data_IF_048018578899
#
_entry.id   IF_048018578899
#
_cell.length_a   1.000
_cell.length_b   1.000
_cell.length_c   1.000
_cell.angle_alpha   90.00
_cell.angle_beta   90.00
_cell.angle_gamma   90.00
#
_symmetry.space_group_name_H-M   'P 1'
#
loop_
_entity.id
_entity.type
_entity.pdbx_description
1 polymer ?
#
# COMPACT_ATOMS: atom_id res chain seq x y z
N UNK A 1 49.61 -42.05 21.69
CA UNK A 1 49.03 -40.69 21.74
C UNK A 1 48.62 -40.44 20.20
N UNK A 2 48.37 -41.03 19.53
CA UNK A 2 48.34 -40.75 17.99
C UNK A 2 46.55 -41.40 17.36
N UNK A 3 45.92 -42.04 18.28
CA UNK A 3 44.47 -42.68 17.68
C UNK A 3 43.27 -41.36 18.09
N UNK A 4 43.64 -40.62 19.87
CA UNK A 4 43.02 -39.37 19.62
C UNK A 4 42.69 -37.95 18.78
N UNK A 5 43.99 -37.86 18.24
CA UNK A 5 44.23 -36.82 17.60
C UNK A 5 43.34 -36.78 16.02
N UNK A 6 43.23 -38.08 15.27
CA UNK A 6 42.85 -38.18 14.60
C UNK A 6 41.17 -38.62 14.84
N UNK A 7 40.87 -39.02 15.50
CA UNK A 7 39.40 -38.58 16.07
C UNK A 7 38.66 -37.33 16.13
N UNK A 8 39.56 -36.51 16.89
CA UNK A 8 39.37 -34.86 16.99
C UNK A 8 39.34 -34.56 15.10
N UNK A 9 40.29 -34.73 14.61
CA UNK A 9 40.44 -33.94 13.47
C UNK A 9 39.44 -34.79 12.46
N UNK A 10 38.88 -35.72 12.58
CA UNK A 10 37.38 -36.17 11.45
C UNK A 10 36.15 -35.27 12.24
N UNK A 11 36.30 -35.22 13.83
CA UNK A 11 35.10 -34.60 14.10
C UNK A 11 34.78 -33.35 13.73
N UNK A 12 35.95 -32.33 13.72
CA UNK A 12 36.00 -30.91 13.14
C UNK A 12 35.91 -31.11 11.88
N UNK A 13 36.09 -31.70 10.80
CA UNK A 13 36.06 -32.05 9.37
C UNK A 13 34.75 -32.10 9.53
N UNK A 14 34.13 -33.22 10.03
CA UNK A 14 32.48 -33.42 9.80
C UNK A 14 31.85 -32.18 10.02
N UNK A 15 32.23 -31.60 11.40
CA UNK A 15 31.28 -30.34 11.66
C UNK A 15 31.84 -28.91 10.36
N UNK A 16 32.64 -28.65 10.21
CA UNK A 16 32.66 -27.77 9.19
C UNK A 16 32.12 -28.23 7.96
N UNK A 17 32.32 -29.36 7.66
CA UNK A 17 31.67 -29.80 5.96
C UNK A 17 30.16 -29.18 6.52
N UNK A 18 29.48 -29.86 7.82
CA UNK A 18 28.04 -29.86 7.87
C UNK A 18 27.66 -28.35 8.01
N UNK A 19 28.34 -27.10 8.46
CA UNK A 19 28.52 -26.06 8.20
C UNK A 19 28.02 -25.53 7.23
N UNK A 20 28.91 -25.64 6.35
CA UNK A 20 29.44 -24.89 4.67
C UNK A 20 28.23 -25.74 3.52
N UNK A 21 27.66 -27.31 4.30
CA UNK A 21 26.39 -27.65 3.40
C UNK A 21 25.40 -27.00 4.01
N UNK A 22 25.25 -26.96 5.59
CA UNK A 22 23.67 -25.73 5.98
C UNK A 22 24.17 -24.55 5.22
N UNK A 23 25.14 -23.98 5.39
CA UNK A 23 25.53 -22.46 4.66
C UNK A 23 25.26 -22.88 3.30
N UNK A 24 25.68 -23.52 2.79
CA UNK A 24 25.32 -23.63 1.10
C UNK A 24 23.67 -23.67 0.33
N UNK A 25 23.74 -24.67 1.52
CA UNK A 25 21.80 -25.05 1.50
C UNK A 25 20.94 -23.86 1.47
N UNK A 26 21.22 -23.35 3.03
CA UNK A 26 20.70 -21.62 2.92
C UNK A 26 20.72 -20.56 1.95
N UNK A 27 22.17 -20.35 1.83
CA UNK A 27 22.19 -19.33 0.63
C UNK A 27 21.86 -19.88 -0.68
N UNK A 28 21.75 -20.86 -1.15
CA UNK A 28 21.11 -21.26 -2.21
C UNK A 28 19.52 -21.21 -2.20
N UNK A 29 18.96 -21.31 -1.31
CA UNK A 29 17.23 -21.49 -1.06
C UNK A 29 16.85 -20.01 -0.56
N UNK A 30 18.23 -19.20 0.45
CA UNK A 30 17.39 -17.75 0.37
C UNK A 30 17.70 -17.15 -1.52
N UNK A 31 18.23 -17.65 -2.23
CA UNK A 31 18.31 -17.12 -3.21
C UNK A 31 16.87 -17.26 -4.17
N UNK A 32 15.40 -18.14 -3.56
CA UNK A 32 14.34 -18.62 -4.21
C UNK A 32 13.15 -17.30 -3.84
N UNK A 33 13.48 -16.68 -2.36
CA UNK A 33 13.17 -15.27 -2.16
C UNK A 33 13.85 -14.32 -2.23
N UNK A 34 13.21 -13.42 -3.21
CA UNK A 34 13.79 -12.35 -4.12
C UNK A 34 13.48 -11.40 -3.75
N UNK A 35 12.13 -11.13 -3.13
CA UNK A 35 12.34 -9.74 -2.30
C UNK A 35 10.68 -10.44 -1.73
N UNK A 36 10.39 -9.22 -1.08
CA UNK A 36 8.99 -9.39 0.41
C UNK A 36 10.17 -10.26 1.83
N UNK A 37 9.58 -10.32 2.53
CA UNK A 37 7.36 -10.56 2.71
C UNK A 37 7.17 -8.67 2.65
N UNK A 38 5.80 -8.28 2.08
CA UNK A 38 5.04 -7.08 2.22
C UNK A 38 3.70 -8.01 2.92
N UNK A 39 3.81 -6.77 4.15
CA UNK A 39 1.98 -7.44 4.72
C UNK A 39 1.69 -6.25 3.96
N UNK A 40 0.25 -6.23 3.27
CA UNK A 40 -0.40 -5.43 3.17
C UNK A 40 -2.24 -5.17 4.18
N UNK A 41 -3.25 -4.94 3.61
CA UNK A 41 -4.52 -5.00 3.99
C UNK A 41 -4.57 -6.03 5.10
N UNK A 42 -4.75 -5.67 6.41
CA UNK A 42 -5.27 -6.51 7.50
C UNK A 42 -6.40 -6.29 8.32
N UNK A 43 -7.22 -7.18 8.31
CA UNK A 43 -8.43 -7.33 9.02
C UNK A 43 -8.73 -8.22 10.65
N UNK A 44 -9.78 -7.98 10.68
CA UNK A 44 -9.73 -8.74 12.16
C UNK A 44 -9.52 -10.58 12.07
N UNK A 45 -9.59 -10.98 10.81
CA UNK A 45 -9.82 -12.43 9.99
C UNK A 45 -9.02 -12.82 9.23
N UNK A 46 -8.39 -11.75 8.61
CA UNK A 46 -7.21 -11.98 7.17
C UNK A 46 -6.26 -11.14 7.16
N UNK A 47 -5.44 -11.15 6.65
CA UNK A 47 -4.00 -10.57 5.99
C UNK A 47 -3.44 -10.85 4.72
N UNK A 48 -3.14 -9.67 3.61
CA UNK A 48 -2.57 -10.35 2.55
C UNK A 48 -0.97 -9.95 2.83
N UNK A 49 -0.71 -11.44 2.16
CA UNK A 49 0.83 -10.96 1.95
C UNK A 49 1.52 -11.05 0.62
N UNK A 50 2.16 -9.94 0.44
CA UNK A 50 2.83 -10.16 -0.64
C UNK A 50 4.63 -10.97 -0.95
N UNK A 51 4.88 -11.81 -1.50
CA UNK A 51 6.29 -12.29 -1.96
C UNK A 51 6.53 -12.06 -3.57
N UNK A 52 8.11 -11.82 -3.82
CA UNK A 52 8.84 -12.33 -5.08
C UNK A 52 9.56 -13.25 -4.88
N UNK A 53 9.28 -14.57 -5.64
CA UNK A 53 10.35 -15.82 -5.16
C UNK A 53 10.34 -16.20 -6.90
N UNK A 54 11.61 -16.93 -6.78
CA UNK A 54 12.00 -17.78 -8.20
C UNK A 54 10.85 -18.63 -8.53
N UNK A 55 10.39 -18.66 -10.06
CA UNK A 55 9.96 -19.45 -10.04
C UNK A 55 9.74 -20.98 -10.28
N UNK A 56 11.04 -21.47 -9.75
CA UNK A 56 11.25 -22.82 -9.01
C UNK A 56 10.51 -23.34 -8.05
N UNK A 57 10.22 -22.43 -7.53
CA UNK A 57 9.44 -22.64 -5.87
C UNK A 57 8.27 -23.13 -6.02
N UNK A 58 7.82 -24.39 -5.73
CA UNK A 58 6.93 -25.43 -5.36
C UNK A 58 5.64 -24.42 -4.56
N UNK A 59 6.07 -24.77 -3.52
CA UNK A 59 5.35 -24.29 -2.34
C UNK A 59 5.89 -23.29 -1.20
N UNK A 60 4.98 -22.47 -0.91
CA UNK A 60 5.25 -21.62 0.49
C UNK A 60 4.45 -21.77 1.49
N UNK A 61 5.28 -22.07 2.43
CA UNK A 61 4.01 -22.70 3.55
C UNK A 61 4.42 -21.33 4.84
N UNK A 62 3.55 -20.96 5.63
CA UNK A 62 3.28 -19.72 6.57
C UNK A 62 2.89 -20.60 7.91
N UNK A 63 3.68 -20.24 8.63
CA UNK A 63 3.64 -20.66 10.32
C UNK A 63 3.08 -19.54 10.95
N UNK A 64 2.58 -19.46 11.53
CA UNK A 64 1.61 -18.25 12.35
C UNK A 64 1.54 -18.61 13.89
N UNK A 65 2.13 -18.52 14.78
CA UNK A 65 2.60 -18.98 16.22
C UNK A 65 2.30 -17.58 16.86
N UNK A 66 1.44 -18.01 18.02
CA UNK A 66 0.41 -17.05 18.93
C UNK A 66 1.11 -17.20 20.13
N UNK A 67 0.68 -16.53 21.05
CA UNK A 67 0.75 -16.87 22.57
C UNK A 67 0.36 -18.02 23.34
N UNK A 68 -1.22 -17.83 22.85
CA UNK A 68 -2.06 -19.06 22.79
C UNK A 68 -1.77 -19.89 21.66
N UNK A 69 -0.89 -20.93 22.25
CA UNK A 69 -0.66 -21.96 21.32
C UNK A 69 -2.06 -22.96 20.59
N UNK A 70 -3.11 -23.10 21.27
CA UNK A 70 -4.52 -23.15 20.49
C UNK A 70 -4.85 -22.55 18.79
N UNK A 71 -4.26 -21.14 19.22
CA UNK A 71 -4.59 -20.55 17.96
C UNK A 71 -2.97 -20.28 16.77
N UNK A 72 -2.43 -21.26 16.96
CA UNK A 72 -1.25 -21.74 16.15
C UNK A 72 -1.79 -21.95 14.70
N UNK A 73 -1.40 -21.68 13.51
CA UNK A 73 -1.66 -21.92 12.39
C UNK A 73 -0.59 -22.19 11.58
N UNK A 74 -0.52 -23.45 10.35
CA UNK A 74 0.06 -23.56 9.14
C UNK A 74 -0.88 -23.56 8.23
N UNK A 75 -0.41 -22.50 7.17
CA UNK A 75 -0.92 -22.20 5.90
C UNK A 75 0.03 -22.86 4.90
N UNK A 76 -0.49 -23.48 3.62
CA UNK A 76 0.16 -24.10 2.72
C UNK A 76 -0.28 -23.78 1.69
N UNK A 77 0.12 -23.03 0.83
CA UNK A 77 0.20 -22.59 -1.06
C UNK A 77 0.90 -23.77 -1.99
N UNK A 78 0.59 -23.83 -2.57
CA UNK A 78 1.08 -25.08 -3.88
C UNK A 78 1.06 -23.70 -4.92
N UNK A 79 2.45 -23.23 -5.34
CA UNK A 79 2.81 -22.75 -6.49
C UNK A 79 2.39 -23.38 -7.57
N UNK A 80 2.17 -24.63 -8.33
CA UNK A 80 2.26 -25.28 -8.98
C UNK A 80 0.51 -25.15 -9.98
N UNK A 81 0.01 -24.40 -8.92
CA UNK A 81 -1.55 -24.01 -9.31
C UNK A 81 -2.11 -22.55 -8.94
N UNK A 82 -1.72 -21.57 -10.08
CA UNK A 82 -1.86 -20.72 -9.78
C UNK A 82 -3.25 -20.18 -8.85
N UNK A 83 -4.29 -20.83 -8.61
CA UNK A 83 -5.54 -20.79 -8.07
C UNK A 83 -5.36 -20.61 -6.74
N UNK A 84 -3.81 -21.63 -6.15
CA UNK A 84 -3.66 -21.33 -4.64
C UNK A 84 -3.15 -20.02 -4.26
N UNK A 85 -2.81 -19.72 -4.89
CA UNK A 85 -2.04 -18.32 -4.35
C UNK A 85 -2.80 -17.04 -5.52
N UNK A 86 -2.36 -15.89 -5.23
CA UNK A 86 -2.78 -15.13 -6.41
C UNK A 86 -4.58 -14.76 -6.32
N UNK A 87 -5.82 -14.57 -5.12
CA UNK A 87 -6.88 -14.92 -5.21
C UNK A 87 -7.63 -14.08 -6.30
N UNK A 88 -7.57 -13.21 -7.06
CA UNK A 88 -8.51 -12.77 -8.07
C UNK A 88 -9.03 -13.14 -9.02
N UNK A 89 -10.19 -13.03 -9.61
CA UNK A 89 -11.36 -14.23 -10.59
C UNK A 89 -10.46 -13.01 -11.83
N UNK A 90 -9.83 -12.07 -11.42
CA UNK A 90 -9.23 -11.32 -12.64
C UNK A 90 -8.06 -11.96 -13.44
N UNK A 91 -7.28 -13.12 -12.31
CA UNK A 91 -5.80 -13.94 -12.98
C UNK A 91 -6.68 -14.93 -14.12
N UNK A 92 -7.74 -15.53 -14.04
CA UNK A 92 -7.66 -16.49 -14.34
C UNK A 92 -7.79 -16.23 -16.39
N UNK A 93 -7.78 -15.15 -16.74
CA UNK A 93 -7.54 -14.80 -18.04
C UNK A 93 -6.18 -14.33 -18.54
N UNK A 94 -5.44 -14.13 -17.57
CA UNK A 94 -3.84 -14.14 -18.46
C UNK A 94 -2.61 -14.89 -17.75
N UNK A 95 -3.20 -16.15 -16.75
CA UNK A 95 -2.15 -16.91 -15.92
C UNK A 95 -0.76 -17.09 -16.56
N UNK A 96 -0.92 -17.74 -18.35
CA UNK A 96 -0.16 -17.82 -19.16
C UNK A 96 1.04 -17.04 -19.32
N UNK A 97 0.60 -15.54 -19.21
CA UNK A 97 1.39 -14.59 -19.75
C UNK A 97 2.46 -14.10 -18.78
N UNK A 98 1.97 -14.58 -17.23
CA UNK A 98 2.38 -13.78 -15.97
C UNK A 98 3.57 -14.96 -15.51
N UNK A 99 3.28 -16.05 -15.71
CA UNK A 99 4.62 -17.23 -15.52
C UNK A 99 5.76 -17.07 -16.45
N UNK A 100 5.91 -15.79 -17.34
CA UNK A 100 7.08 -16.39 -18.79
C UNK A 100 8.01 -15.61 -17.85
N UNK A 101 8.30 -15.19 -16.88
CA UNK A 101 9.31 -14.92 -16.33
C UNK A 101 10.28 -15.60 -15.49
N UNK A 102 11.35 -15.69 -14.94
CA UNK A 102 12.18 -16.34 -13.73
C UNK A 102 12.08 -16.17 -12.16
N UNK A 103 11.28 -15.16 -12.31
CA UNK A 103 10.78 -13.99 -10.69
C UNK A 103 9.01 -14.69 -10.73
N UNK A 104 8.50 -14.56 -10.15
CA UNK A 104 6.73 -14.79 -9.89
C UNK A 104 6.40 -13.96 -8.50
N UNK A 105 5.75 -12.98 -8.59
CA UNK A 105 5.26 -12.49 -7.82
C UNK A 105 3.69 -12.99 -7.36
N UNK A 106 3.64 -13.01 -6.38
CA UNK A 106 2.84 -14.43 -5.33
C UNK A 106 2.04 -13.16 -4.40
N UNK A 107 0.59 -13.46 -4.23
CA UNK A 107 -0.16 -13.05 -3.18
C UNK A 107 -0.68 -13.79 -2.36
N UNK A 108 -0.33 -14.35 -0.93
CA UNK A 108 -1.05 -15.14 -0.17
C UNK A 108 -2.44 -14.09 0.80
N UNK A 109 -3.13 -15.10 1.12
CA UNK A 109 -4.34 -14.29 1.77
C UNK A 109 -4.43 -15.58 3.23
N UNK A 110 -3.78 -14.99 4.34
CA UNK A 110 -3.42 -15.41 5.64
C UNK A 110 -5.40 -15.41 6.04
N UNK A 111 -6.21 -16.39 6.20
CA UNK A 111 -7.15 -16.95 6.45
C UNK A 111 -6.98 -17.22 7.66
N UNK A 112 -8.40 -17.02 8.33
CA UNK A 112 -9.18 -17.26 9.92
C UNK A 112 -8.47 -17.17 10.82
N UNK A 113 -7.17 -15.32 10.95
CA UNK A 113 -7.06 -14.81 12.08
C UNK A 113 -7.68 -14.74 13.33
N UNK A 114 -7.22 -14.22 14.24
CA UNK A 114 -8.64 -13.87 15.21
C UNK A 114 -8.20 -12.38 15.67
N UNK A 115 -9.21 -11.37 15.69
CA UNK A 115 -9.35 -10.67 16.37
C UNK A 115 -8.44 -10.22 17.47
N UNK A 116 -7.25 -8.99 17.46
CA UNK A 116 -6.56 -8.73 18.87
C UNK A 116 -5.91 -9.81 19.59
N UNK A 117 -5.34 -10.08 18.27
CA UNK A 117 -4.16 -11.04 18.23
C UNK A 117 -2.57 -10.81 17.87
N UNK A 118 -1.77 -11.13 18.38
CA UNK A 118 -0.15 -11.06 17.58
C UNK A 118 -0.03 -12.45 17.47
N UNK A 119 0.75 -12.54 15.97
CA UNK A 119 1.26 -13.64 15.57
C UNK A 119 2.37 -13.22 15.22
N UNK A 120 3.88 -14.07 15.60
CA UNK A 120 4.73 -14.12 14.73
C UNK A 120 4.98 -15.13 13.60
N UNK A 121 5.76 -15.24 12.50
CA UNK A 121 5.69 -15.29 11.58
C UNK A 121 6.52 -16.34 10.68
N UNK A 122 6.67 -17.31 10.38
CA UNK A 122 7.80 -17.84 10.18
C UNK A 122 7.03 -18.24 8.27
N UNK A 123 7.69 -17.90 7.21
CA UNK A 123 8.09 -18.01 6.01
C UNK A 123 9.04 -19.23 5.38
N UNK A 124 8.65 -20.15 4.91
CA UNK A 124 8.94 -21.20 4.51
C UNK A 124 9.16 -21.28 2.59
N UNK A 125 9.99 -21.38 1.85
CA UNK A 125 9.88 -21.80 0.66
C UNK A 125 10.58 -23.05 0.42
N UNK A 126 9.59 -24.45 -0.20
CA UNK A 126 10.06 -25.74 -0.62
C UNK A 126 10.60 -26.14 0.69
N UNK A 127 10.25 -25.98 2.12
CA UNK A 127 10.65 -26.76 3.31
C UNK A 127 11.69 -25.47 3.74
N UNK A 128 12.20 -24.71 3.27
CA UNK A 128 13.57 -23.99 3.76
C UNK A 128 12.95 -22.59 3.98
N UNK A 129 12.77 -22.44 5.43
CA UNK A 129 12.52 -20.81 6.39
C UNK A 129 13.39 -19.91 5.45
N UNK A 130 13.13 -19.10 5.28
CA UNK A 130 13.65 -17.77 4.42
C UNK A 130 13.16 -16.96 5.26
N UNK A 131 12.46 -16.56 6.20
CA UNK A 131 11.79 -14.98 6.75
C UNK A 131 11.62 -15.73 8.26
N UNK A 132 11.72 -15.12 9.51
CA UNK A 132 11.47 -15.79 10.82
C UNK A 132 11.31 -14.66 12.00
N UNK A 133 11.35 -13.16 11.55
CA UNK A 133 11.61 -12.13 12.26
C UNK A 133 10.13 -11.22 11.24
N UNK A 134 9.19 -11.48 11.38
CA UNK A 134 7.81 -11.07 11.00
C UNK A 134 6.39 -11.29 12.17
N UNK A 135 6.10 -10.07 12.08
CA UNK A 135 4.58 -10.22 12.82
C UNK A 135 3.60 -9.82 12.54
N UNK A 136 2.60 -10.15 12.78
CA UNK A 136 1.05 -9.87 12.01
C UNK A 136 0.45 -9.15 13.43
N UNK A 137 -0.33 -8.13 13.81
CA UNK A 137 -1.16 -7.48 14.59
C UNK A 137 -2.45 -7.46 13.84
N UNK A 138 -3.41 -8.10 14.44
CA UNK A 138 -5.35 -7.98 13.67
C UNK A 138 -5.18 -7.01 14.56
N UNK A 139 -6.46 -5.89 14.13
CA UNK A 139 -6.86 -4.63 14.75
C UNK A 139 -7.97 -5.31 16.36
N UNK A 140 -7.44 -4.26 16.84
CA UNK A 140 -7.70 -4.21 18.84
C UNK A 140 -9.40 -4.25 18.45
N UNK A 141 -10.32 -4.44 19.15
CA UNK A 141 -11.60 -4.27 19.64
C UNK A 141 -12.22 -3.09 20.37
N UNK A 142 -11.23 -2.24 20.83
CA UNK A 142 -11.36 -1.36 21.36
C UNK A 142 -10.64 0.21 21.06
N UNK A 143 -11.04 1.08 21.27
CA UNK A 143 -10.28 2.45 20.75
C UNK A 143 -8.35 2.52 21.18
N UNK A 144 -7.88 2.60 20.11
CA UNK A 144 -6.83 2.99 20.19
C UNK A 144 -6.32 4.04 19.16
N UNK A 145 -4.71 4.81 19.18
CA UNK A 145 -4.10 5.65 19.24
C UNK A 145 -3.63 4.86 17.41
N UNK A 146 -3.98 5.80 16.58
CA UNK A 146 -3.77 4.92 15.30
C UNK A 146 -2.50 6.15 14.49
N UNK A 147 -1.62 5.35 14.36
CA UNK A 147 -0.43 6.29 13.37
C UNK A 147 0.02 5.70 12.16
N UNK A 148 -0.10 6.35 10.98
CA UNK A 148 0.67 5.91 9.98
C UNK A 148 0.91 7.47 9.06
N UNK A 149 1.68 6.18 8.08
CA UNK A 149 2.90 7.05 7.27
C UNK A 149 2.04 7.35 5.66
N UNK A 150 2.62 8.50 5.25
CA UNK A 150 1.74 8.82 4.04
C UNK A 150 2.98 9.31 2.86
N UNK A 151 2.93 8.34 1.59
CA UNK A 151 3.90 9.11 0.54
C UNK A 151 3.20 8.93 -0.75
N UNK A 152 4.17 9.85 -1.74
CA UNK A 152 3.57 9.34 -3.36
C UNK A 152 4.80 9.67 -3.83
N UNK A 153 4.85 9.27 -5.24
CA UNK A 153 6.18 10.24 -5.78
C UNK A 153 7.51 9.50 -5.73
N UNK A 154 7.31 8.08 -5.46
CA UNK A 154 8.61 7.50 -5.41
C UNK A 154 9.29 7.18 -6.90
N UNK A 155 9.99 7.96 -7.35
CA UNK A 155 10.98 7.91 -8.32
C UNK A 155 12.13 7.49 -8.12
N UNK A 156 12.64 6.14 -8.67
CA UNK A 156 13.63 5.71 -8.06
C UNK A 156 14.59 5.32 -9.41
N UNK A 157 15.29 6.27 -10.20
CA UNK A 157 15.33 6.43 -11.48
C UNK A 157 16.79 6.02 -11.92
N UNK A 158 18.05 5.92 -10.31
CA UNK A 158 19.08 6.02 -9.97
C UNK A 158 19.57 5.03 -8.76
N UNK A 159 20.22 4.50 -9.00
CA UNK A 159 20.94 3.88 -7.71
C UNK A 159 21.54 5.20 -6.55
N UNK A 160 21.00 5.24 -5.05
CA UNK A 160 21.43 6.21 -4.22
C UNK A 160 20.55 7.71 -4.10
N UNK A 161 19.75 7.43 -4.81
CA UNK A 161 18.64 8.49 -5.14
C UNK A 161 18.41 8.97 -3.38
N UNK A 162 17.92 10.42 -3.66
CA UNK A 162 17.21 10.74 -2.74
C UNK A 162 15.88 9.93 -2.27
N UNK A 163 15.02 9.61 -3.25
CA UNK A 163 14.27 8.13 -3.18
C UNK A 163 14.77 6.95 -1.91
N UNK A 164 15.98 6.46 -2.11
CA UNK A 164 16.44 5.09 -1.25
C UNK A 164 16.64 6.19 0.33
N UNK A 165 17.29 7.21 0.35
CA UNK A 165 17.43 8.06 1.84
C UNK A 165 16.14 7.63 2.42
N UNK A 166 15.22 8.80 1.83
CA UNK A 166 13.94 9.44 2.35
C UNK A 166 13.10 7.81 3.21
N UNK A 167 12.89 6.55 2.26
CA UNK A 167 12.95 5.35 2.71
C UNK A 167 13.41 4.95 3.51
N UNK A 168 15.00 5.20 3.86
CA UNK A 168 15.82 4.80 4.95
C UNK A 168 14.82 5.58 6.52
N UNK A 169 14.99 6.50 6.11
CA UNK A 169 14.35 7.73 7.11
C UNK A 169 12.74 7.56 7.57
N UNK A 170 11.70 6.96 6.51
CA UNK A 170 10.63 6.66 7.38
C UNK A 170 10.59 5.25 7.71
N UNK A 171 11.61 4.14 7.90
CA UNK A 171 11.84 2.88 8.44
C UNK A 171 11.97 3.27 9.76
N UNK A 172 12.69 4.32 9.99
CA UNK A 172 13.00 4.66 11.45
C UNK A 172 11.85 5.69 12.40
N UNK A 173 10.59 6.00 11.77
CA UNK A 173 9.23 6.14 11.97
C UNK A 173 8.58 5.44 12.85
N UNK A 174 7.98 5.36 13.81
CA UNK A 174 7.00 4.45 14.57
C UNK A 174 5.71 4.63 13.54
N UNK A 175 5.27 3.69 13.12
CA UNK A 175 3.73 3.69 12.45
C UNK A 175 3.33 2.14 12.46
N UNK A 176 1.70 2.19 12.43
CA UNK A 176 1.42 1.13 12.33
C UNK A 176 0.84 0.72 10.82
N UNK A 177 0.68 1.33 9.81
CA UNK A 177 0.83 1.54 8.31
C UNK A 177 1.27 2.14 7.33
N UNK A 178 1.57 2.14 6.38
CA UNK A 178 1.60 3.17 5.54
C UNK A 178 0.79 3.31 4.19
N UNK A 179 0.23 4.39 3.96
CA UNK A 179 -0.67 4.47 2.63
C UNK A 179 0.07 5.28 1.96
N UNK A 180 0.52 4.52 0.60
CA UNK A 180 1.19 5.14 -0.85
C UNK A 180 0.09 5.81 -1.39
N UNK A 181 -0.16 6.80 -2.20
CA UNK A 181 -1.03 7.75 -2.64
C UNK A 181 -0.64 7.79 -4.22
N UNK A 182 -0.22 7.09 -4.91
CA UNK A 182 -0.24 7.16 -6.25
C UNK A 182 1.02 7.45 -6.61
N UNK A 183 1.75 7.48 -7.89
CA UNK A 183 2.89 7.82 -8.55
C UNK A 183 3.95 6.83 -7.69
N UNK A 184 3.73 5.66 -7.30
CA UNK A 184 4.05 4.76 -6.19
C UNK A 184 5.75 3.65 -7.89
N UNK A 185 4.99 4.28 -9.04
CA UNK A 185 6.19 3.38 -9.93
C UNK A 185 5.84 4.70 -11.37
N UNK A 186 6.74 4.86 -11.68
CA UNK A 186 6.77 5.79 -12.75
C UNK A 186 7.11 5.09 -14.10
N UNK A 187 6.06 4.64 -15.15
CA UNK A 187 6.11 4.18 -16.64
C UNK A 187 6.49 5.25 -17.46
N UNK A 188 7.81 4.94 -18.36
CA UNK A 188 8.00 5.78 -19.68
C UNK A 188 7.33 4.55 -20.71
N UNK A 189 7.17 5.52 -22.01
CA UNK A 189 6.91 5.07 -23.07
C UNK A 189 6.79 3.58 -23.18
N UNK A 190 8.13 2.77 -23.27
CA UNK A 190 8.27 1.35 -22.88
C UNK A 190 8.29 0.57 -22.36
N UNK A 191 7.94 0.89 -21.13
CA UNK A 191 7.37 0.49 -19.94
C UNK A 191 5.91 0.05 -20.20
N UNK A 192 4.97 1.18 -20.08
CA UNK A 192 3.60 1.43 -20.39
C UNK A 192 3.26 0.59 -21.86
N UNK A 193 4.05 -0.15 -22.46
CA UNK A 193 3.46 -0.83 -24.04
C UNK A 193 3.07 -2.13 -23.87
N UNK A 194 3.49 -2.54 -22.54
CA UNK A 194 2.77 -4.01 -22.42
C UNK A 194 3.01 -4.65 -21.03
N UNK A 195 1.83 -5.63 -20.99
CA UNK A 195 2.17 -5.96 -19.15
C UNK A 195 2.72 -6.53 -19.08
N UNK A 196 3.87 -7.13 -19.65
CA UNK A 196 5.55 -7.77 -19.49
C UNK A 196 6.06 -6.65 -18.86
N UNK A 197 6.39 -5.40 -19.29
CA UNK A 197 7.21 -4.97 -19.09
C UNK A 197 6.83 -3.60 -18.10
N UNK A 198 5.42 -3.72 -17.81
CA UNK A 198 4.56 -3.19 -16.30
C UNK A 198 5.35 -4.01 -15.05
N UNK A 199 5.06 -5.69 -15.45
CA UNK A 199 5.94 -6.35 -14.41
C UNK A 199 7.44 -6.11 -14.19
N UNK A 200 7.95 -5.71 -14.90
CA UNK A 200 9.69 -6.17 -14.91
C UNK A 200 9.74 -4.77 -14.37
N UNK A 201 9.06 -3.50 -14.67
CA UNK A 201 8.82 -2.56 -13.92
C UNK A 201 8.94 -2.87 -12.48
N UNK A 202 7.67 -3.05 -12.10
CA UNK A 202 7.22 -3.33 -10.70
C UNK A 202 8.62 -4.21 -9.93
N UNK A 203 8.95 -5.27 -10.58
CA UNK A 203 9.88 -6.18 -10.06
C UNK A 203 11.05 -5.36 -9.42
N UNK A 204 11.69 -4.40 -10.24
CA UNK A 204 12.80 -4.12 -10.36
C UNK A 204 13.00 -3.02 -9.63
N UNK A 205 11.95 -2.37 -9.42
CA UNK A 205 11.79 -1.43 -7.86
C UNK A 205 11.50 -2.21 -6.75
N UNK A 206 10.86 -3.57 -6.38
CA UNK A 206 10.69 -4.13 -5.61
C UNK A 206 11.85 -4.94 -4.86
N UNK A 207 13.02 -5.34 -5.67
CA UNK A 207 14.40 -5.59 -5.61
C UNK A 207 15.13 -4.59 -5.32
N UNK A 208 14.99 -3.05 -5.17
CA UNK A 208 15.84 -2.07 -5.12
C UNK A 208 15.97 -2.83 -3.00
N UNK A 209 16.87 -2.67 -2.08
CA UNK A 209 17.07 -2.50 -1.13
C UNK A 209 16.34 -2.09 -0.04
N UNK A 210 16.38 -0.24 -0.08
CA UNK A 210 16.17 0.14 0.69
C UNK A 210 14.28 -0.09 0.15
N UNK A 211 13.57 -0.03 -0.35
CA UNK A 211 12.35 -0.27 -1.15
C UNK A 211 11.90 -1.74 -0.24
N UNK A 212 12.38 -3.13 -0.57
CA UNK A 212 12.34 -4.18 0.21
C UNK A 212 12.31 -4.10 1.63
N UNK A 213 13.65 -3.19 2.16
CA UNK A 213 14.05 -3.37 3.67
C UNK A 213 12.61 -2.65 4.18
N UNK A 214 12.62 -1.19 3.48
CA UNK A 214 10.97 -0.86 4.13
C UNK A 214 9.41 -1.39 3.95
N UNK A 215 9.44 -2.22 2.59
CA UNK A 215 8.03 -2.82 2.81
C UNK A 215 8.30 -3.62 3.66
N UNK A 216 8.80 -4.60 4.52
CA UNK A 216 9.08 -5.24 5.69
C UNK A 216 8.77 -4.69 6.76
N UNK A 217 8.92 -3.37 6.97
CA UNK A 217 8.55 -2.80 8.60
C UNK A 217 7.13 -3.24 8.97
N UNK A 218 6.06 -2.86 7.76
CA UNK A 218 4.63 -2.63 8.43
C UNK A 218 3.71 -2.93 7.23
N UNK A 219 2.41 -2.77 7.44
CA UNK A 219 1.23 -2.88 6.59
C UNK A 219 1.66 -2.19 5.31
N UNK A 220 1.07 -2.25 4.51
CA UNK A 220 1.27 -1.26 2.98
C UNK A 220 0.03 -1.61 1.92
N UNK A 221 -0.56 -0.15 2.09
CA UNK A 221 -2.06 0.07 1.20
C UNK A 221 -1.97 1.21 0.13
N UNK A 222 -2.21 1.08 -0.80
CA UNK A 222 -2.29 1.52 -2.20
C UNK A 222 -3.19 2.41 -2.86
N UNK A 223 -2.57 3.57 -3.53
CA UNK A 223 -3.90 4.02 -4.64
C UNK A 223 -2.68 4.49 -5.28
N UNK A 224 -3.30 4.83 -7.12
CA UNK A 224 -2.60 4.90 -7.91
C UNK A 224 -2.88 6.16 -8.54
N UNK A 225 -1.99 7.07 -9.63
CA UNK A 225 -1.95 8.40 -9.76
C UNK A 225 -1.57 7.98 -11.72
N UNK A 226 -1.29 8.70 -12.26
CA UNK A 226 -0.77 9.07 -13.54
C UNK A 226 -0.09 8.24 -14.20
N UNK A 227 0.88 8.28 -13.50
CA UNK A 227 2.50 7.84 -13.78
C UNK A 227 2.53 6.40 -13.49
N UNK A 228 1.45 5.84 -12.53
CA UNK A 228 1.16 3.92 -12.17
C UNK A 228 0.02 3.71 -13.10
N UNK A 229 -0.66 4.25 -13.62
CA UNK A 229 -1.97 4.44 -14.88
C UNK A 229 -1.46 3.84 -15.97
N UNK A 230 -0.66 4.80 -16.54
CA UNK A 230 0.05 5.00 -17.96
C UNK A 230 1.25 6.11 -18.07
N UNK A 231 1.12 6.80 -19.06
CA UNK A 231 1.94 7.65 -18.77
C UNK A 231 1.25 9.32 -18.49
N UNK A 232 2.09 10.25 -18.05
CA UNK A 232 1.75 11.31 -18.00
C UNK A 232 0.28 11.58 -18.56
N UNK A 233 -0.51 12.27 -17.26
CA UNK A 233 -1.96 12.48 -18.04
C UNK A 233 -2.57 11.64 -18.47
N UNK A 234 -2.75 10.16 -18.42
CA UNK A 234 -2.93 9.33 -18.95
C UNK A 234 -4.56 9.36 -18.22
N UNK A 235 -5.45 9.14 -19.05
CA UNK A 235 -6.93 8.46 -18.53
C UNK A 235 -7.67 7.55 -18.83
N UNK A 236 -9.39 7.06 -19.30
CA UNK A 236 -9.51 6.56 -19.20
C UNK A 236 -9.59 5.96 -20.94
N UNK A 237 -9.28 6.74 -21.75
CA UNK A 237 -8.61 6.38 -22.75
C UNK A 237 -7.35 5.27 -23.55
N UNK A 238 -6.92 5.05 -22.10
CA UNK A 238 -5.37 4.35 -22.27
C UNK A 238 -5.35 3.19 -22.23
N UNK A 239 -4.93 2.58 -23.31
CA UNK A 239 -5.65 1.27 -23.95
C UNK A 239 -5.35 -0.26 -23.35
N UNK A 240 -4.10 0.05 -22.55
CA UNK A 240 -3.87 -0.68 -21.89
C UNK A 240 -4.12 -0.51 -20.10
N UNK A 241 -5.15 0.13 -19.98
CA UNK A 241 -5.64 0.66 -18.45
C UNK A 241 -5.84 -0.87 -18.02
N UNK A 242 -6.54 -2.14 -18.20
CA UNK A 242 -6.79 -3.21 -17.80
C UNK A 242 -5.29 -3.96 -17.07
N UNK A 243 -4.30 -3.89 -18.54
CA UNK A 243 -3.36 -4.86 -17.71
C UNK A 243 -2.46 -3.98 -16.47
N UNK A 244 -2.98 -2.52 -16.84
CA UNK A 244 -2.17 -1.94 -15.49
C UNK A 244 -2.67 -2.44 -14.32
N UNK A 245 -4.48 -2.62 -14.29
CA UNK A 245 -4.95 -2.74 -12.93
C UNK A 245 -4.52 -4.15 -12.60
N UNK A 246 -4.21 -4.73 -13.17
CA UNK A 246 -4.31 -6.37 -12.78
C UNK A 246 -2.08 -6.08 -12.44
N UNK A 247 -1.28 -5.53 -13.16
CA UNK A 247 0.00 -5.27 -12.59
C UNK A 247 -0.39 -4.26 -11.01
N UNK A 248 -1.59 -3.72 -10.69
CA UNK A 248 -1.56 -2.66 -9.63
C UNK A 248 -2.05 -3.74 -8.22
N UNK A 249 -2.84 -4.12 -8.94
CA UNK A 249 -3.33 -5.12 -7.55
C UNK A 249 -2.56 -6.81 -7.47
N UNK A 250 -1.49 -6.79 -8.29
CA UNK A 250 -0.76 -8.12 -8.25
C UNK A 250 0.48 -7.52 -7.26
N UNK A 251 0.90 -6.13 -7.41
CA UNK A 251 2.17 -5.34 -6.45
C UNK A 251 1.19 -5.13 -4.92
N UNK A 252 0.30 -4.57 -5.01
CA UNK A 252 -0.54 -4.07 -4.23
C UNK A 252 -1.99 -4.62 -3.97
N UNK A 253 -1.68 -5.85 -2.87
CA UNK A 253 -2.92 -6.89 -2.65
C UNK A 253 -3.44 -6.30 -1.78
N UNK A 254 -4.27 -4.63 -1.66
CA UNK A 254 -5.20 -3.75 -1.21
C UNK A 254 -6.34 -4.37 -0.63
N UNK A 255 -6.98 -5.65 -0.57
CA UNK A 255 -7.91 -6.83 -0.02
C UNK A 255 -8.16 -7.94 -0.53
N UNK A 256 -8.74 -8.75 1.02
CA UNK A 256 -8.75 -9.88 0.32
C UNK A 256 -10.32 -10.49 -0.40
N UNK A 257 -9.89 -11.48 -1.23
CA UNK A 257 -11.09 -11.56 -2.36
C UNK A 257 -12.32 -11.81 -1.80
N UNK A 258 -12.64 -12.47 -0.30
CA UNK A 258 -14.34 -12.81 0.48
C UNK A 258 -14.58 -11.51 0.82
N UNK A 259 -14.09 -10.65 1.07
CA UNK A 259 -14.27 -9.35 2.18
C UNK A 259 -15.92 -9.07 1.40
N UNK A 260 -16.39 -9.00 0.68
CA UNK A 260 -17.43 -8.60 -0.24
C UNK A 260 -18.69 -9.59 -1.35
N UNK A 261 -19.42 -10.14 -1.20
CA UNK A 261 -20.27 -10.66 -1.72
C UNK A 261 -20.93 -9.75 -3.06
N UNK A 262 -20.20 -8.77 -3.50
CA UNK A 262 -20.57 -7.67 -4.38
C UNK A 262 -20.77 -8.77 -6.16
N UNK A 263 -21.77 -8.74 -6.33
CA UNK A 263 -22.22 -9.10 -7.92
C UNK A 263 -21.73 -8.07 -8.64
N UNK A 264 -21.34 -6.56 -8.53
CA UNK A 264 -20.47 -5.97 -9.31
C UNK A 264 -18.79 -6.21 -9.30
N UNK A 265 -18.78 -6.55 -10.50
CA UNK A 265 -17.05 -6.04 -10.53
C UNK A 265 -16.36 -4.62 -9.92
N UNK A 266 -15.97 -4.55 -8.53
CA UNK A 266 -14.71 -3.43 -8.74
C UNK A 266 -14.35 -3.15 -9.41
N UNK A 267 -14.42 -2.50 -10.71
CA UNK A 267 -13.61 -1.64 -11.64
C UNK A 267 -12.28 -0.47 -10.99
N UNK A 268 -11.15 -0.94 -10.97
CA UNK A 268 -10.87 0.46 -10.22
C UNK A 268 -9.81 0.25 -9.01
N UNK A 269 -8.96 0.85 -8.45
CA UNK A 269 -8.09 0.94 -7.20
C UNK A 269 -9.01 1.45 -5.86
N UNK A 270 -10.47 1.70 -6.15
CA UNK A 270 -10.74 2.30 -4.91
C UNK A 270 -11.16 1.51 -3.64
N UNK A 271 -10.86 1.63 -2.62
CA UNK A 271 -11.03 1.00 -1.28
C UNK A 271 -11.43 2.25 -0.19
N UNK A 272 -11.68 1.59 0.76
CA UNK A 272 -12.35 1.89 1.63
C UNK A 272 -11.73 1.32 3.01
N UNK A 273 -11.15 1.63 4.09
CA UNK A 273 -10.15 0.56 4.73
C UNK A 273 -10.77 1.20 6.60
N UNK A 274 -10.93 0.85 7.49
CA UNK A 274 -11.51 1.02 8.65
C UNK A 274 -10.67 0.73 9.72
N UNK A 275 -10.49 1.30 10.59
CA UNK A 275 -9.79 1.65 11.71
C UNK A 275 -10.14 2.23 12.99
N UNK A 276 -11.15 1.16 13.17
CA UNK A 276 -11.81 1.78 14.71
C UNK A 276 -12.44 2.95 14.20
N UNK A 277 -12.08 4.33 14.80
CA UNK A 277 -12.93 5.26 14.70
C UNK A 277 -12.48 6.47 13.58
N UNK A 278 -11.18 5.63 12.64
CA UNK A 278 -10.51 6.35 11.34
C UNK A 278 -10.87 5.48 10.40
N UNK A 279 -11.35 6.39 9.52
CA UNK A 279 -11.73 5.79 8.23
C UNK A 279 -10.36 6.22 6.80
N UNK A 280 -10.36 5.67 5.95
CA UNK A 280 -9.57 6.04 4.84
C UNK A 280 -9.99 5.60 4.05
N UNK A 281 -10.33 6.44 2.93
CA UNK A 281 -10.98 6.30 1.82
C UNK A 281 -9.81 6.76 -0.01
N UNK A 282 -9.71 5.90 -0.36
CA UNK A 282 -8.29 5.40 -1.16
C UNK A 282 -8.95 5.81 -2.62
N UNK A 283 -9.27 6.90 -3.46
CA UNK A 283 -10.28 7.24 -4.18
C UNK A 283 -9.28 6.68 -6.00
N UNK A 284 -9.93 6.27 -6.42
CA UNK A 284 -9.44 6.14 -7.89
C UNK A 284 -9.45 7.20 -8.97
N UNK A 285 -8.37 8.45 -9.22
CA UNK A 285 -8.45 9.25 -10.14
C UNK A 285 -8.15 8.59 -11.15
N UNK A 286 -8.23 7.75 -12.09
CA UNK A 286 -7.68 7.29 -13.24
C UNK A 286 -8.69 6.61 -14.00
N UNK A 287 -8.94 5.57 -13.22
CA UNK A 287 -9.79 4.54 -14.22
C UNK A 287 -11.10 4.66 -14.99
N UNK A 288 -11.35 5.82 -14.25
CA UNK A 288 -12.85 6.50 -14.91
C UNK A 288 -12.74 8.37 -15.74
N UNK A 289 -11.34 8.52 -15.22
CA UNK A 289 -11.31 10.04 -15.74
C UNK A 289 -11.26 10.02 -17.30
N UNK A 290 -12.27 11.52 -17.46
CA UNK A 290 -12.54 11.39 -18.84
C UNK A 290 -11.44 12.76 -19.28
N UNK A 291 -11.77 13.15 -20.28
CA UNK A 291 -10.98 14.30 -21.03
C UNK A 291 -11.42 15.77 -20.77
N UNK A 292 -11.04 16.51 -20.12
CA UNK A 292 -12.16 17.92 -19.93
C UNK A 292 -13.02 18.65 -20.74
N UNK A 293 -12.19 18.48 -21.84
CA UNK A 293 -12.84 19.07 -23.20
C UNK A 293 -14.26 17.89 -23.23
N UNK A 294 -14.62 17.33 -23.13
CA UNK A 294 -16.01 16.52 -23.32
C UNK A 294 -17.15 17.49 -22.34
N UNK A 295 -18.51 17.08 -23.35
CA UNK A 295 -19.62 17.67 -22.69
C UNK A 295 -20.09 17.55 -21.22
N UNK A 296 -19.51 16.62 -20.69
CA UNK A 296 -19.53 15.92 -19.85
C UNK A 296 -18.57 15.33 -18.36
N UNK A 297 -17.68 16.27 -18.66
CA UNK A 297 -16.23 15.48 -18.23
C UNK A 297 -16.20 14.83 -16.66
N UNK A 298 -15.94 13.22 -16.25
CA UNK A 298 -15.67 13.00 -15.30
C UNK A 298 -14.31 12.98 -14.42
N UNK A 299 -14.03 13.04 -13.16
CA UNK A 299 -12.69 12.62 -12.42
C UNK A 299 -12.82 11.53 -11.69
N UNK A 300 -13.72 11.45 -10.88
CA UNK A 300 -13.73 10.11 -10.48
C UNK A 300 -14.91 8.91 -11.21
N UNK A 301 -15.98 9.43 -11.74
CA UNK A 301 -17.41 8.90 -12.55
C UNK A 301 -18.48 8.33 -11.54
N UNK A 302 -19.62 8.24 -12.08
CA UNK A 302 -20.17 7.97 -11.32
C UNK A 302 -20.52 6.94 -10.11
N UNK A 303 -20.11 6.32 -10.64
CA UNK A 303 -20.22 4.48 -10.02
C UNK A 303 -19.60 5.17 -9.08
N UNK A 304 -18.32 5.24 -8.77
CA UNK A 304 -17.37 5.69 -7.77
C UNK A 304 -18.15 6.85 -6.95
N UNK A 305 -18.27 7.54 -7.69
CA UNK A 305 -18.90 8.68 -6.45
C UNK A 305 -20.02 8.39 -5.63
N UNK A 306 -20.86 7.66 -5.93
CA UNK A 306 -21.88 7.18 -5.59
C UNK A 306 -21.77 6.15 -4.57
N UNK A 307 -20.99 5.31 -5.14
CA UNK A 307 -20.24 4.03 -3.80
C UNK A 307 -20.22 4.95 -2.49
N UNK A 308 -18.64 5.56 -2.96
CA UNK A 308 -18.23 6.90 -2.09
C UNK A 308 -18.87 7.38 -0.95
N UNK A 309 -19.85 8.07 -1.47
CA UNK A 309 -21.28 9.11 -0.86
C UNK A 309 -21.94 8.02 -0.23
N UNK A 310 -22.15 6.96 -0.58
CA UNK A 310 -23.25 6.11 0.13
C UNK A 310 -22.56 5.52 2.10
N UNK A 311 -21.28 4.66 1.41
CA UNK A 311 -19.90 4.64 2.17
C UNK A 311 -19.86 5.75 3.00
N UNK A 312 -19.60 6.89 2.52
CA UNK A 312 -18.72 8.22 3.93
C UNK A 312 -20.40 8.34 4.42
N UNK A 313 -21.36 8.26 3.72
CA UNK A 313 -22.73 8.98 4.56
C UNK A 313 -22.89 7.83 5.72
N UNK A 314 -22.57 6.60 5.87
CA UNK A 314 -22.87 5.63 6.71
C UNK A 314 -21.84 5.77 7.87
N UNK A 315 -20.76 6.50 7.58
CA UNK A 315 -19.52 6.27 8.53
C UNK A 315 -20.25 7.15 10.01
N UNK A 316 -19.87 6.62 11.37
CA UNK A 316 -19.55 7.23 12.04
C UNK A 316 -17.87 7.38 12.92
N UNK A 317 -17.17 7.21 12.10
CA UNK A 317 -15.47 7.36 11.99
C UNK A 317 -15.40 9.08 12.72
N UNK A 318 -14.69 9.15 13.66
CA UNK A 318 -13.86 10.51 13.52
C UNK A 318 -13.49 11.19 12.61
N UNK A 319 -12.42 10.34 12.39
CA UNK A 319 -11.78 10.52 11.11
C UNK A 319 -11.87 10.30 9.79
N UNK A 320 -12.02 11.08 9.01
CA UNK A 320 -12.53 10.10 7.04
C UNK A 320 -11.34 10.83 6.16
N UNK A 321 -10.49 10.28 6.56
CA UNK A 321 -9.62 10.68 5.24
C UNK A 321 -9.67 10.23 4.15
N UNK A 322 -9.77 11.16 3.00
CA UNK A 322 -10.18 10.63 1.59
C UNK A 322 -8.55 11.18 0.91
N UNK A 323 -8.34 10.28 0.46
CA UNK A 323 -6.73 10.05 -0.18
C UNK A 323 -7.12 10.04 -1.78
N UNK A 324 -6.39 11.04 -2.54
CA UNK A 324 -6.35 10.92 -3.98
C UNK A 324 -4.64 11.36 -4.55
N UNK A 325 -4.32 10.81 -6.06
CA UNK A 325 -3.75 11.69 -6.33
C UNK A 325 -3.49 12.98 -6.72
N UNK A 326 -4.67 13.56 -6.97
CA UNK A 326 -4.57 14.59 -7.53
C UNK A 326 -5.55 15.70 -6.38
N UNK A 327 -5.60 17.19 -6.40
CA UNK A 327 -5.97 18.20 -5.13
C UNK A 327 -6.89 18.34 -6.12
N UNK A 328 -7.78 18.44 -4.45
CA UNK A 328 -9.24 18.37 -4.42
C UNK A 328 -9.96 19.61 -4.35
N UNK A 329 -9.49 20.43 -3.47
CA UNK A 329 -9.66 21.72 -2.86
C UNK A 329 -9.03 22.82 -3.50
N UNK A 330 -7.66 22.86 -3.97
CA UNK A 330 -6.73 23.79 -5.14
C UNK A 330 -7.14 23.77 -6.52
N UNK A 331 -7.25 25.29 -7.07
CA UNK A 331 -7.62 25.55 -8.01
C UNK A 331 -6.22 25.76 -9.08
N UNK A 332 -6.14 24.89 -10.30
CA UNK A 332 -5.29 25.63 -10.93
C UNK A 332 -3.88 25.37 -11.01
N UNK A 333 -3.08 24.71 -9.96
CA UNK A 333 -1.62 24.41 -9.81
C UNK A 333 -1.05 22.88 -10.22
N UNK A 334 -2.45 21.92 -10.35
CA UNK A 334 -2.02 20.81 -10.85
C UNK A 334 -2.83 20.11 -12.62
N UNK A 335 -2.02 19.40 -12.66
CA UNK A 335 -2.36 18.55 -14.19
C UNK A 335 -4.00 18.60 -13.90
N UNK A 336 -4.60 19.01 -14.11
CA UNK A 336 -6.40 18.68 -13.80
C UNK A 336 -6.85 18.56 -12.44
N UNK A 337 -6.71 19.24 -11.69
CA UNK A 337 -7.28 18.83 -10.09
C UNK A 337 -8.93 18.47 -10.30
N UNK A 338 -9.47 17.68 -9.31
CA UNK A 338 -10.45 17.89 -9.34
C UNK A 338 -11.79 18.76 -9.39
N UNK A 339 -11.47 20.41 -9.09
CA UNK A 339 -12.46 21.17 -8.95
C UNK A 339 -12.39 21.72 -10.61
N UNK A 340 -11.69 21.50 -11.42
CA UNK A 340 -11.48 21.56 -12.96
C UNK A 340 -13.21 20.96 -13.64
N UNK A 341 -13.30 19.62 -12.84
CA UNK A 341 -14.87 18.50 -12.98
C UNK A 341 -15.73 19.14 -12.21
N UNK A 342 -16.09 20.46 -12.58
CA UNK A 342 -17.05 21.25 -11.98
C UNK A 342 -18.42 20.44 -11.36
N UNK A 343 -19.14 19.76 -12.19
CA UNK A 343 -20.25 18.99 -11.98
C UNK A 343 -20.19 18.15 -10.82
N UNK A 344 -19.07 17.61 -10.85
CA UNK A 344 -18.80 16.50 -9.89
C UNK A 344 -18.41 16.84 -8.33
N UNK A 345 -17.35 18.00 -8.91
CA UNK A 345 -16.71 19.06 -7.56
C UNK A 345 -18.39 19.40 -6.39
N UNK A 346 -18.93 20.31 -7.16
CA UNK A 346 -20.53 20.95 -6.78
C UNK A 346 -21.17 19.69 -6.42
N UNK A 347 -21.36 18.49 -7.11
CA UNK A 347 -22.28 17.52 -6.13
C UNK A 347 -21.82 16.70 -4.94
N UNK A 348 -20.24 16.46 -5.02
CA UNK A 348 -19.53 16.15 -3.42
C UNK A 348 -19.74 16.79 -2.39
N UNK A 349 -19.58 18.37 -3.19
CA UNK A 349 -19.19 19.41 -1.61
C UNK A 349 -20.92 19.47 -1.38
N UNK A 350 -22.02 19.58 -1.94
CA UNK A 350 -22.96 19.28 -1.90
C UNK A 350 -23.58 18.27 -0.96
N UNK A 351 -23.18 17.36 -1.26
CA UNK A 351 -23.85 15.51 -0.67
C UNK A 351 -23.14 16.42 0.67
N UNK A 352 -21.67 16.41 0.46
CA UNK A 352 -21.15 16.26 1.89
C UNK A 352 -21.81 17.40 3.35
N UNK A 353 -22.19 18.73 2.49
CA UNK A 353 -22.99 19.46 3.09
C UNK A 353 -24.40 19.19 3.81
N UNK A 354 -24.95 18.31 2.82
CA UNK A 354 -26.45 18.32 3.43
C UNK A 354 -27.04 17.19 3.91
N UNK A 355 -25.94 15.86 3.98
CA UNK A 355 -25.79 15.15 4.81
C UNK A 355 -24.68 15.28 5.85
N UNK A 356 -24.76 16.28 6.48
CA UNK A 356 -23.60 16.96 7.51
C UNK A 356 -22.84 15.76 7.88
N UNK A 357 -21.78 15.53 6.90
CA UNK A 357 -20.68 14.50 7.35
C UNK A 357 -19.82 15.20 7.81
N UNK A 358 -19.36 14.67 9.05
CA UNK A 358 -18.13 15.37 10.21
C UNK A 358 -17.18 14.57 9.54
N UNK A 359 -16.27 14.91 10.15
CA UNK A 359 -14.97 14.39 10.23
C UNK A 359 -13.69 14.65 8.85
N UNK A 360 -14.19 15.29 7.89
CA UNK A 360 -13.55 14.84 6.45
C UNK A 360 -12.51 15.78 6.28
N UNK A 361 -11.20 15.26 5.78
CA UNK A 361 -9.57 15.66 5.56
C UNK A 361 -9.34 15.19 4.37
N UNK A 362 -8.53 15.87 3.64
CA UNK A 362 -8.46 15.42 2.50
C UNK A 362 -6.93 15.49 2.12
N UNK A 363 -6.19 14.31 1.46
CA UNK A 363 -4.94 14.06 1.45
C UNK A 363 -4.99 13.98 0.15
N UNK A 364 -3.95 15.04 -0.19
CA UNK A 364 -3.00 14.77 -1.56
C UNK A 364 -2.21 15.12 -1.99
N UNK A 365 -1.64 14.56 -3.10
CA UNK A 365 -0.15 14.37 -4.07
C UNK A 365 -0.22 15.85 -4.87
N UNK A 366 0.94 15.44 -6.29
CA UNK A 366 1.04 16.14 -7.21
C UNK A 366 1.34 17.65 -7.25
N UNK A 367 1.84 17.88 -6.21
CA UNK A 367 2.46 19.31 -5.63
C UNK A 367 4.02 19.60 -5.80
N UNK A 368 4.02 20.76 -5.88
CA UNK A 368 5.66 20.84 -5.33
C UNK A 368 6.01 21.62 -4.08
N UNK A 369 4.99 21.92 -3.38
CA UNK A 369 5.61 22.36 -1.82
C UNK A 369 4.36 21.62 -0.74
N UNK A 370 4.64 21.35 0.30
CA UNK A 370 3.94 21.03 1.54
C UNK A 370 3.02 22.16 1.98
N UNK A 371 1.65 22.35 1.83
CA UNK A 371 0.20 23.42 1.97
C UNK A 371 -1.00 22.18 3.22
N UNK A 372 -1.30 22.86 3.98
CA UNK A 372 -2.10 22.78 4.37
C UNK A 372 -3.54 23.94 3.67
N UNK A 373 -4.14 23.79 2.58
CA UNK A 373 -5.20 24.34 2.83
C UNK A 373 -6.26 24.01 3.43
N UNK A 374 -6.94 25.58 4.04
CA UNK A 374 -8.29 25.18 4.49
C UNK A 374 -9.63 26.03 3.71
N UNK A 375 -10.15 25.56 3.51
CA UNK A 375 -11.36 26.14 3.04
C UNK A 375 -12.67 26.60 4.04
N UNK A 376 -13.18 27.76 4.13
CA UNK A 376 -14.10 28.12 5.04
C UNK A 376 -15.01 28.05 4.34
N UNK A 377 -16.58 27.28 5.18
CA UNK A 377 -17.96 26.83 4.03
C UNK A 377 -18.78 27.60 5.27
N UNK A 378 -19.87 28.00 4.50
CA UNK A 378 -21.03 28.68 5.19
C UNK A 378 -21.93 27.79 6.07
N UNK A 379 -22.01 28.02 7.14
CA UNK A 379 -22.73 26.92 8.05
C UNK A 379 -22.34 25.93 7.99
N UNK A 380 -21.07 25.59 7.84
CA UNK A 380 -20.48 24.20 8.16
C UNK A 380 -19.34 24.64 8.40
N UNK A 381 -18.55 23.35 8.82
CA UNK A 381 -17.20 23.70 9.69
C UNK A 381 -16.16 23.43 7.95
N UNK A 382 -14.65 23.99 8.47
CA UNK A 382 -13.96 24.52 7.59
C UNK A 382 -13.38 22.59 7.00
N UNK A 383 -13.58 22.60 5.81
CA UNK A 383 -12.75 21.33 4.82
C UNK A 383 -11.19 22.23 5.34
N UNK A 384 -10.24 20.61 5.42
CA UNK A 384 -8.84 20.27 5.33
C UNK A 384 -8.49 20.07 4.12
N UNK A 385 -7.38 20.07 3.60
CA UNK A 385 -6.82 19.08 2.33
C UNK A 385 -5.01 19.24 2.53
N UNK A 386 -4.62 18.25 3.08
CA UNK A 386 -2.40 18.10 3.57
C UNK A 386 -2.45 17.97 1.69
N UNK A 387 -1.55 19.01 0.97
CA UNK A 387 -0.71 18.85 0.14
C UNK A 387 0.94 18.48 0.24
N UNK A 388 1.15 17.62 -0.52
CA UNK A 388 3.33 17.54 -0.09
C UNK A 388 4.02 16.82 -1.50
N UNK A 389 5.02 17.25 -1.71
CA UNK A 389 5.41 17.26 -3.36
C UNK A 389 5.82 15.62 -3.29
N UNK A 390 6.01 14.87 -2.17
CA UNK A 390 6.16 13.36 -2.21
C UNK A 390 7.30 12.83 -2.09
N UNK A 391 7.87 11.86 -2.08
CA UNK A 391 9.33 10.69 -1.74
C UNK A 391 9.97 11.30 -2.69
N UNK A 392 10.27 11.69 -4.04
CA UNK A 392 11.39 12.09 -4.65
C UNK A 392 10.62 12.80 -5.83
N UNK A 393 10.27 14.06 -5.28
CA UNK A 393 9.73 14.73 -6.55
C UNK A 393 10.76 15.31 -7.98
N UNK A 394 10.59 15.36 -9.13
CA UNK A 394 11.66 15.69 -9.85
C UNK A 394 11.85 17.07 -9.87
N UNK A 395 13.05 17.35 -10.42
CA UNK A 395 13.46 18.43 -10.41
C UNK A 395 14.36 18.76 -9.05
N UNK A 396 14.56 20.21 -8.61
CA UNK A 396 15.44 20.63 -7.10
C UNK A 396 14.23 20.82 -5.63
N UNK A 397 13.24 20.24 -5.91
CA UNK A 397 12.34 20.22 -4.79
C UNK A 397 13.12 18.92 -3.68
N UNK A 398 13.25 19.45 -2.49
CA UNK A 398 13.10 18.07 -1.62
C UNK A 398 12.44 16.97 -1.27
N UNK A 399 12.19 15.70 -1.34
CA UNK A 399 11.52 14.77 -1.29
C UNK A 399 10.66 15.60 0.16
N UNK A 400 9.71 14.60 0.70
CA UNK A 400 8.59 14.95 1.97
C UNK A 400 7.80 13.81 2.09
N UNK A 401 7.63 13.55 2.88
CA UNK A 401 6.78 12.05 3.66
C UNK A 401 5.61 12.95 4.87
N UNK A 402 4.87 12.24 4.78
CA UNK A 402 3.88 13.28 5.97
C UNK A 402 3.73 11.34 7.50
N UNK A 403 3.11 11.95 8.53
CA UNK A 403 2.96 11.34 9.38
C UNK A 403 1.28 11.79 10.44
N UNK A 404 0.57 10.73 10.04
CA UNK A 404 -0.15 11.57 10.27
C UNK A 404 -0.91 10.54 11.98
N UNK A 405 -1.34 11.26 13.35
CA UNK A 405 -1.77 10.47 14.39
C UNK A 405 -3.08 10.30 14.27
N UNK A 406 -3.88 10.30 14.97
CA UNK A 406 -5.08 10.46 15.79
C UNK A 406 -5.08 9.70 17.09
N UNK A 407 -4.86 10.49 18.24
CA UNK A 407 -4.93 10.19 19.17
C UNK A 407 -6.08 11.17 20.40
N UNK A 408 -6.48 10.41 21.62
CA UNK A 408 -7.24 10.96 22.80
C UNK A 408 -8.56 10.28 22.81
N UNK A 409 -9.19 10.32 23.57
CA UNK A 409 -10.47 9.88 24.52
C UNK A 409 -11.45 9.59 23.36
N UNK A 410 -12.68 8.92 23.28
CA UNK A 410 -13.55 9.05 22.12
C UNK A 410 -14.69 10.35 22.05
N UNK A 411 -14.85 11.05 21.02
CA UNK A 411 -15.36 12.02 21.10
C UNK A 411 -14.69 13.15 21.18
N UNK A 412 -13.23 13.25 21.66
CA UNK A 412 -12.26 14.54 21.45
C UNK A 412 -11.04 13.81 21.14
N UNK A 413 -10.96 13.56 20.22
CA UNK A 413 -9.66 12.76 19.01
C UNK A 413 -9.12 14.13 18.32
N UNK A 414 -7.40 13.95 18.83
CA UNK A 414 -6.92 15.10 18.05
C UNK A 414 -5.91 14.28 16.68
N UNK A 415 -6.65 14.82 15.57
CA UNK A 415 -5.72 14.13 14.38
C UNK A 415 -4.68 15.18 14.41
N UNK A 416 -3.15 14.87 14.82
CA UNK A 416 -1.53 15.79 14.68
C UNK A 416 -1.12 15.11 12.53
N UNK A 417 -1.19 16.33 12.05
CA UNK A 417 -0.36 15.99 10.47
C UNK A 417 1.14 16.57 11.13
N UNK A 418 1.99 15.68 10.67
CA UNK A 418 3.42 16.12 10.63
C UNK A 418 4.27 15.63 9.26
N UNK A 419 4.75 16.60 8.53
CA UNK A 419 5.38 16.48 7.50
C UNK A 419 6.91 16.73 7.83
N UNK A 420 7.64 15.59 7.17
CA UNK A 420 9.28 15.49 7.46
C UNK A 420 9.79 15.75 6.11
N UNK A 421 11.14 16.24 5.76
CA UNK A 421 12.24 16.30 5.00
C UNK A 421 12.47 15.27 4.57
N UNK A 422 13.50 14.73 3.80
CA UNK A 422 14.47 13.34 3.22
C UNK A 422 14.96 13.12 4.46
N UNK A 423 15.16 13.84 5.36
CA UNK A 423 16.72 13.44 6.78
C UNK A 423 15.91 13.36 7.86
N UNK A 424 14.47 12.83 8.01
CA UNK A 424 13.69 13.32 9.19
C UNK A 424 13.16 14.44 10.14
N UNK A 425 13.53 15.72 9.37
CA UNK A 425 12.93 17.13 10.30
C UNK A 425 11.50 17.11 9.28
N UNK A 426 11.36 17.73 10.98
CA UNK A 426 9.67 18.35 11.02
C UNK A 426 9.66 19.51 10.00
N UNK A 427 9.12 20.01 8.73
CA UNK A 427 9.13 20.90 8.23
C UNK A 427 7.55 21.75 7.92
N UNK A 428 6.60 20.98 8.73
CA UNK A 428 5.36 21.44 8.98
C UNK A 428 4.30 20.36 10.24
N UNK A 429 3.81 21.18 10.81
CA UNK A 429 3.07 20.37 11.89
C UNK A 429 1.56 21.75 12.11
N UNK A 430 -0.03 20.53 12.16
CA UNK A 430 -0.75 21.14 12.27
C UNK A 430 -1.87 19.91 13.01
N UNK A 431 -2.31 20.23 14.02
CA UNK A 431 -3.57 19.84 15.10
C UNK A 431 -4.42 20.04 14.59
N UNK A 432 -5.51 19.50 14.88
CA UNK A 432 -7.17 19.71 13.99
C UNK A 432 -7.85 18.34 15.56
N UNK A 433 -8.16 19.22 15.66
CA UNK A 433 -9.36 18.49 16.32
C UNK A 433 -10.94 18.25 16.18
N UNK A 434 -11.41 17.17 16.95
CA UNK A 434 -12.57 16.39 16.41
C UNK A 434 -13.62 17.65 16.28
N UNK A 435 -13.48 17.92 17.22
CA UNK A 435 -14.61 19.22 17.58
C UNK A 435 -14.65 20.23 16.05
N UNK A 436 -13.34 20.91 15.93
CA UNK A 436 -13.10 21.80 14.30
C UNK A 436 -13.90 21.17 13.57
N UNK A 437 -13.64 19.66 13.19
CA UNK A 437 -14.42 19.02 11.83
C UNK A 437 -15.91 18.56 12.28
N UNK A 438 -16.48 19.25 12.81
CA UNK A 438 -18.28 18.69 13.36
C UNK A 438 -19.23 19.31 13.21
N UNK A 439 -20.37 19.12 12.59
CA UNK A 439 -21.79 20.31 12.79
C UNK A 439 -21.96 20.38 14.20
#
# INVERSE_FOLDING_TARGET
MNKYLLLLASAILLNINSSFAQKKTKDEEASKLIAGPMLSYIDDYHAQMWLLVSKETKEVTIKLENFDEDRNKTLVYDLTDPKSYNNSSWFDFHVTDYNNGDEIPVVLTLEELIPDSEYHVEIYLDSVMVEEDMEIYTPRNFLADIYFLLGHNLNLSHENDKGDQILNTMSEVESDFMVWMGNNVSFNKNESNSFKKMLEKYKSIRKRQSVNHFMKQMPHIATWNDKDFGLNTSDTRFALKDSTLMAFNLFWPNAPKKTYNYTFREYGVYKRYDYEDVEIFMMDNRMFKTALNQDDPKFFGENQMNRFINEIMGSNAAFKFIICGNSILSEGEDDNPFQDYSKEYEELMRRLHLSRINGVVFITGDTDKSELIKEDREHAYPLYELKFPGLSPEGLFDGNFARIKVEGEYRKRICSIQVYDEIGKEVFKKRIHQTEISY
#
